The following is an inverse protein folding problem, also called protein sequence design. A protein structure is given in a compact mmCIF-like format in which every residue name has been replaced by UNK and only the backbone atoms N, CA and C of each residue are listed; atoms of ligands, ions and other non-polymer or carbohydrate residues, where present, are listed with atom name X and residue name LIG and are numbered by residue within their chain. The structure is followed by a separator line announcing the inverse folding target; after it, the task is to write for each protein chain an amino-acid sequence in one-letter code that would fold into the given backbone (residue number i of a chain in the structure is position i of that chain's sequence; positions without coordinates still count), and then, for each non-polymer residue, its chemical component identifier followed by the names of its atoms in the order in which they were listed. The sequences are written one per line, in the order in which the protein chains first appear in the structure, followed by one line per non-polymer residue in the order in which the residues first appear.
data_IF_258649029651
#
_entry.id   IF_258649029651
#
_cell.length_a   1.000
_cell.length_b   1.000
_cell.length_c   1.000
_cell.angle_alpha   90.00
_cell.angle_beta   90.00
_cell.angle_gamma   90.00
#
_symmetry.space_group_name_H-M   'P 1'
#
loop_
_entity.id
_entity.type
_entity.pdbx_description
1 polymer ?
#
# COMPACT_ATOMS: atom_id res chain seq x y z
N UNK A 1 -0.47 11.17 9.49
CA UNK A 1 -1.61 11.62 8.30
C UNK A 1 -2.40 12.58 9.33
N UNK A 2 -3.51 12.49 10.39
CA UNK A 2 -4.56 13.70 10.99
C UNK A 2 -3.78 14.89 11.54
N UNK A 3 -2.43 14.25 12.33
CA UNK A 3 -2.00 15.31 13.30
C UNK A 3 -0.99 15.79 11.96
N UNK A 4 -0.48 15.92 10.94
CA UNK A 4 0.80 16.58 10.35
C UNK A 4 -0.48 17.42 9.75
N UNK A 5 -2.07 17.00 8.68
CA UNK A 5 -2.81 17.83 8.42
C UNK A 5 -3.38 18.86 9.31
N UNK A 6 -3.79 18.39 10.27
CA UNK A 6 -4.16 19.13 11.35
C UNK A 6 -3.24 20.06 12.04
N UNK A 7 -2.13 20.03 11.65
CA UNK A 7 -0.77 21.04 12.34
C UNK A 7 -0.63 22.14 11.00
N UNK A 8 -0.91 21.81 9.42
CA UNK A 8 -0.61 22.32 8.62
C UNK A 8 -2.03 23.21 8.53
N UNK A 9 -3.12 23.16 8.67
CA UNK A 9 -4.15 23.84 9.12
C UNK A 9 -3.67 24.92 10.16
N UNK A 10 -3.53 24.47 11.02
CA UNK A 10 -3.05 25.14 12.14
C UNK A 10 -2.38 26.69 12.00
N UNK A 11 -1.35 26.23 11.35
CA UNK A 11 -0.30 27.05 10.63
C UNK A 11 -1.04 27.99 9.25
N UNK A 12 -1.98 27.42 8.58
CA UNK A 12 -2.95 28.23 7.96
C UNK A 12 -3.72 29.19 8.46
N UNK A 13 -4.72 29.14 9.46
CA UNK A 13 -5.11 29.76 10.06
C UNK A 13 -4.39 30.47 11.17
N UNK A 14 -3.12 30.73 11.02
CA UNK A 14 -2.40 31.70 11.57
C UNK A 14 -2.80 31.33 13.58
N UNK A 15 -2.77 30.34 13.56
CA UNK A 15 -2.63 29.80 14.99
C UNK A 15 -1.39 29.55 15.66
N UNK A 16 -0.78 30.50 17.06
CA UNK A 16 0.80 30.47 17.11
C UNK A 16 1.41 29.32 17.25
N UNK A 17 2.24 29.24 16.83
CA UNK A 17 3.52 27.99 16.80
C UNK A 17 3.21 27.36 18.11
N UNK A 18 3.14 26.48 18.74
CA UNK A 18 3.10 25.67 20.00
C UNK A 18 1.67 25.81 21.02
N UNK A 19 0.28 26.71 20.75
CA UNK A 19 -1.44 26.53 20.81
C UNK A 19 -1.73 24.94 20.41
N UNK A 20 -1.19 24.62 19.52
CA UNK A 20 -1.75 23.35 18.95
C UNK A 20 -1.26 22.16 18.70
N UNK A 21 -0.97 21.72 19.70
CA UNK A 21 0.05 20.22 19.43
C UNK A 21 -0.76 19.22 18.45
N UNK A 22 -1.95 19.13 18.29
CA UNK A 22 -2.55 18.07 17.39
C UNK A 22 -2.11 16.45 18.30
N UNK A 23 -2.83 16.84 19.80
CA UNK A 23 -1.90 15.60 20.64
C UNK A 23 -2.86 14.23 20.46
N UNK A 24 -2.12 13.37 21.04
CA UNK A 24 -2.79 12.03 21.05
C UNK A 24 -4.16 12.31 21.61
N UNK A 25 -4.34 12.94 22.71
CA UNK A 25 -5.95 12.94 23.70
C UNK A 25 -6.88 14.00 22.97
N UNK A 26 -6.15 14.64 21.86
CA UNK A 26 -7.17 15.67 20.93
C UNK A 26 -7.57 14.39 20.03
N UNK A 27 -6.17 13.97 19.30
CA UNK A 27 -6.56 12.61 17.83
C UNK A 27 -7.68 12.01 18.19
N UNK A 28 -7.55 11.26 19.67
CA UNK A 28 -8.31 10.64 20.08
C UNK A 28 -9.97 10.86 20.19
N UNK A 29 -10.05 12.33 20.85
CA UNK A 29 -11.25 12.77 21.18
C UNK A 29 -12.27 13.52 19.66
N UNK A 30 -11.67 13.61 18.65
CA UNK A 30 -11.42 14.29 17.56
C UNK A 30 -12.06 13.17 16.82
N UNK A 31 -11.03 12.03 16.82
CA UNK A 31 -11.61 10.64 16.01
C UNK A 31 -13.37 9.88 16.65
N UNK A 32 -13.70 10.26 17.95
CA UNK A 32 -14.88 9.86 18.87
C UNK A 32 -15.68 10.95 18.43
N UNK A 33 -15.43 11.59 18.37
CA UNK A 33 -17.04 13.16 18.53
C UNK A 33 -17.14 13.22 16.88
N UNK A 34 -16.20 12.02 15.65
CA UNK A 34 -16.75 12.57 14.39
C UNK A 34 -16.92 11.06 13.85
N UNK A 35 -17.19 10.31 14.83
CA UNK A 35 -17.49 8.54 14.78
C UNK A 35 -16.54 8.21 13.64
N UNK A 36 -15.20 8.50 14.21
CA UNK A 36 -14.53 8.10 13.05
C UNK A 36 -13.23 6.90 13.90
N UNK A 37 -12.82 5.72 13.19
CA UNK A 37 -11.57 5.23 13.79
C UNK A 37 -10.58 4.72 12.53
N UNK A 38 -9.49 4.59 13.10
CA UNK A 38 -8.62 4.03 12.63
C UNK A 38 -8.39 2.20 12.54
N UNK A 39 -8.57 1.98 10.71
CA UNK A 39 -8.97 0.85 10.54
C UNK A 39 -7.41 0.32 9.68
N UNK A 40 -7.22 -0.91 10.25
CA UNK A 40 -6.29 -1.14 9.16
C UNK A 40 -6.88 -1.81 7.89
N UNK A 41 -5.94 -1.96 6.83
CA UNK A 41 -6.37 -2.31 5.53
C UNK A 41 -6.54 -3.69 5.56
N UNK A 42 -7.91 -4.29 4.90
CA UNK A 42 -8.59 -5.76 4.89
C UNK A 42 -8.63 -6.57 3.56
N UNK A 43 -8.56 -5.35 2.61
CA UNK A 43 -8.40 -6.17 1.36
C UNK A 43 -7.63 -5.59 0.55
N UNK A 44 -6.78 -6.25 -0.35
CA UNK A 44 -6.26 -5.95 -1.70
C UNK A 44 -6.89 -6.74 -3.03
N UNK A 45 -7.67 -6.19 -3.91
CA UNK A 45 -7.88 -6.60 -5.17
C UNK A 45 -7.70 -6.02 -6.30
N UNK A 46 -6.44 -6.85 -7.13
CA UNK A 46 -6.01 -6.42 -8.48
C UNK A 46 -7.50 -7.21 -9.28
N UNK A 47 -7.92 -6.41 -9.81
CA UNK A 47 -8.72 -6.82 -10.92
C UNK A 47 -7.99 -7.20 -12.15
N UNK A 48 -8.01 -8.71 -12.63
CA UNK A 48 -7.55 -9.26 -13.43
C UNK A 48 -8.14 -8.90 -14.58
N UNK A 49 -8.14 -8.35 -15.57
CA UNK A 49 -9.25 -8.82 -17.09
C UNK A 49 -8.86 -9.60 -17.75
N UNK A 50 -9.88 -10.11 -18.25
CA UNK A 50 -9.97 -11.55 -19.29
C UNK A 50 -8.93 -11.55 -20.34
N UNK A 51 -8.72 -10.50 -21.32
CA UNK A 51 -7.85 -10.10 -21.49
C UNK A 51 -6.24 -10.36 -21.66
N UNK A 52 -5.75 -10.16 -20.03
CA UNK A 52 -4.66 -10.60 -19.82
C UNK A 52 -4.19 -12.27 -19.77
N UNK A 53 -5.20 -12.77 -19.27
CA UNK A 53 -4.60 -14.37 -19.82
C UNK A 53 -4.47 -14.86 -21.23
N UNK A 54 -5.25 -14.10 -21.70
CA UNK A 54 -4.89 -14.36 -23.50
C UNK A 54 -3.36 -13.96 -23.40
N UNK A 55 -3.51 -12.82 -23.27
CA UNK A 55 -2.30 -12.20 -23.63
C UNK A 55 -0.77 -12.84 -23.01
N UNK A 56 -1.05 -13.77 -21.69
CA UNK A 56 0.15 -14.12 -21.08
C UNK A 56 -0.32 -15.28 -21.77
N UNK A 57 -0.65 -16.44 -22.55
CA UNK A 57 -0.80 -17.40 -23.51
C UNK A 57 0.19 -17.27 -24.58
N UNK A 58 -0.70 -16.18 -25.34
CA UNK A 58 0.50 -15.87 -26.48
C UNK A 58 2.05 -15.46 -26.25
N UNK A 59 2.37 -14.40 -25.20
CA UNK A 59 3.92 -14.84 -24.31
C UNK A 59 4.35 -16.03 -24.16
N UNK A 60 3.81 -16.79 -23.62
CA UNK A 60 4.18 -18.13 -22.88
C UNK A 60 4.51 -19.13 -23.96
N UNK A 61 3.94 -18.81 -25.38
CA UNK A 61 3.94 -19.72 -26.39
C UNK A 61 5.46 -19.40 -27.21
N UNK A 62 5.16 -18.08 -27.38
CA UNK A 62 6.72 -17.36 -27.89
C UNK A 62 7.97 -17.50 -26.99
N UNK A 63 7.98 -17.30 -25.95
CA UNK A 63 9.09 -17.88 -25.16
C UNK A 63 9.58 -19.12 -24.96
N UNK A 64 8.35 -20.13 -25.29
CA UNK A 64 9.14 -21.67 -25.31
C UNK A 64 9.41 -22.03 -26.87
N UNK A 65 8.97 -20.90 -27.60
CA UNK A 65 9.91 -21.26 -29.54
C UNK A 65 11.39 -20.68 -28.93
N UNK A 66 11.69 -19.62 -28.26
CA UNK A 66 12.76 -19.16 -28.00
C UNK A 66 13.51 -19.93 -27.24
N UNK A 67 13.08 -20.86 -26.23
CA UNK A 67 14.34 -21.67 -26.01
C UNK A 67 14.78 -22.51 -26.47
N UNK A 68 13.68 -23.25 -27.41
CA UNK A 68 13.81 -24.70 -28.29
C UNK A 68 15.11 -23.89 -29.39
N UNK A 69 14.62 -22.83 -30.26
CA UNK A 69 15.65 -22.37 -31.60
C UNK A 69 16.90 -21.96 -30.82
N UNK A 70 16.98 -21.37 -29.14
CA UNK A 70 18.52 -20.94 -29.12
C UNK A 70 19.10 -22.31 -27.76
N UNK A 71 18.39 -23.40 -27.89
CA UNK A 71 18.84 -24.21 -26.91
C UNK A 71 19.00 -23.49 -25.72
N UNK A 72 18.40 -22.63 -25.28
CA UNK A 72 18.77 -22.19 -23.50
C UNK A 72 18.60 -22.86 -22.85
N UNK A 73 19.20 -23.17 -22.19
CA UNK A 73 19.17 -24.45 -20.61
C UNK A 73 18.84 -23.13 -19.12
N UNK A 74 19.02 -21.86 -19.20
CA UNK A 74 19.35 -21.18 -17.83
C UNK A 74 18.26 -19.98 -18.48
N UNK A 75 17.15 -19.43 -17.36
CA UNK A 75 16.42 -18.44 -17.50
C UNK A 75 16.33 -17.97 -15.98
N UNK A 76 16.79 -16.73 -15.93
CA UNK A 76 16.72 -15.98 -14.63
C UNK A 76 15.75 -14.91 -14.95
N UNK A 77 14.86 -14.80 -13.69
CA UNK A 77 14.54 -13.39 -13.65
C UNK A 77 14.43 -12.26 -12.84
N UNK A 78 14.60 -11.31 -13.99
CA UNK A 78 15.20 -10.22 -13.56
C UNK A 78 13.90 -9.06 -13.61
N UNK A 79 13.90 -8.36 -12.61
CA UNK A 79 12.92 -6.84 -12.50
C UNK A 79 13.38 -5.88 -12.01
N UNK A 80 13.25 -4.71 -12.62
CA UNK A 80 13.47 -3.19 -11.47
C UNK A 80 12.02 -3.51 -10.28
N UNK A 81 12.36 -3.51 -9.34
CA UNK A 81 11.43 -3.12 -8.02
C UNK A 81 12.22 -1.14 -7.46
N UNK A 82 10.92 -0.82 -8.13
CA UNK A 82 11.30 0.74 -7.12
C UNK A 82 10.70 1.17 -5.87
N UNK A 83 11.89 1.15 -5.35
CA UNK A 83 11.84 1.33 -3.68
C UNK A 83 11.05 2.85 -3.38
N UNK A 84 9.87 2.21 -2.98
CA UNK A 84 9.24 3.49 -2.26
C UNK A 84 10.21 4.08 -1.34
N UNK A 85 10.11 5.55 -1.19
CA UNK A 85 10.36 5.92 0.15
C UNK A 85 8.93 6.60 1.11
N UNK A 86 7.86 6.91 0.29
CA UNK A 86 6.66 6.80 1.19
C UNK A 86 6.50 5.77 1.51
N UNK A 87 6.31 6.02 3.39
CA UNK A 87 5.53 4.83 3.80
C UNK A 87 3.98 4.99 3.56
N UNK A 88 3.30 4.37 2.98
CA UNK A 88 1.82 4.17 2.76
C UNK A 88 1.80 3.81 3.99
N UNK A 89 0.02 4.71 4.63
CA UNK A 89 0.14 4.48 5.98
C UNK A 89 -0.73 3.05 6.00
N UNK A 90 -0.67 2.35 6.55
CA UNK A 90 -1.15 0.89 7.56
C UNK A 90 -2.09 0.72 7.52
N UNK A 91 -2.47 2.41 7.95
CA UNK A 91 -4.11 2.50 8.88
C UNK A 91 -4.59 3.95 8.20
N UNK A 92 -5.96 3.78 8.07
CA UNK A 92 -6.74 4.54 7.29
C UNK A 92 -7.58 5.13 8.38
N UNK A 93 -8.01 5.72 8.31
CA UNK A 93 -9.36 6.97 8.60
C UNK A 93 -11.23 6.70 8.03
N UNK A 94 -11.38 5.88 8.79
CA UNK A 94 -12.89 5.49 8.34
C UNK A 94 -14.17 5.68 9.79
N UNK A 95 -15.20 5.56 9.02
CA UNK A 95 -16.51 5.63 9.87
C UNK A 95 -15.96 4.39 11.10
N UNK A 96 -16.58 4.34 12.15
CA UNK A 96 -16.66 3.82 13.34
C UNK A 96 -17.99 2.83 12.92
N UNK A 97 -17.49 1.63 13.04
CA UNK A 97 -18.62 0.31 12.44
C UNK A 97 -18.43 -0.18 11.28
N UNK A 98 -17.44 0.06 9.84
CA UNK A 98 -17.52 -0.44 8.57
C UNK A 98 -16.82 -1.36 8.79
N UNK A 99 -17.22 -2.45 8.21
CA UNK A 99 -16.59 -3.89 8.05
C UNK A 99 -15.49 -4.03 6.85
N UNK A 100 -15.49 -3.04 6.02
CA UNK A 100 -14.51 -3.50 5.18
C UNK A 100 -13.80 -2.01 4.39
N UNK A 101 -12.30 -1.87 4.39
CA UNK A 101 -12.37 -0.50 4.44
C UNK A 101 -10.96 -0.61 2.86
N UNK A 102 -11.90 -0.27 1.72
CA UNK A 102 -11.77 -0.75 0.27
C UNK A 102 -10.14 0.91 -0.13
N UNK A 103 -9.07 0.51 -0.19
CA UNK A 103 -8.05 1.65 -0.69
C UNK A 103 -7.92 0.80 -2.04
N UNK A 104 -8.19 1.31 -3.24
CA UNK A 104 -7.98 1.20 -4.81
C UNK A 104 -6.58 1.43 -4.51
N UNK A 105 -5.59 0.54 -4.38
CA UNK A 105 -4.21 1.07 -4.96
C UNK A 105 -3.59 0.79 -6.13
N UNK A 106 -2.98 1.52 -6.61
CA UNK A 106 -2.08 1.57 -8.10
C UNK A 106 -1.19 0.18 -8.03
N UNK A 107 -0.98 -1.06 -7.78
CA UNK A 107 -0.56 -2.12 -8.05
C UNK A 107 0.79 -2.08 -7.19
N UNK A 108 1.07 -1.11 -6.38
CA UNK A 108 2.72 -0.95 -6.27
C UNK A 108 2.88 -0.73 -4.59
N UNK A 109 2.50 -1.89 -3.74
CA UNK A 109 2.98 -1.15 -2.46
C UNK A 109 3.58 -2.83 -1.49
N UNK A 110 4.58 -2.65 -0.54
CA UNK A 110 5.39 -3.72 -0.21
C UNK A 110 4.76 -3.88 1.15
N UNK A 111 4.75 -5.26 1.48
CA UNK A 111 4.78 -5.15 3.06
C UNK A 111 5.83 -4.76 4.00
N UNK A 112 6.09 -4.27 5.03
CA UNK A 112 7.24 -4.04 6.07
C UNK A 112 7.48 -5.59 6.52
N UNK A 113 8.31 -5.99 5.82
CA UNK A 113 9.55 -7.57 6.12
C UNK A 113 10.16 -6.99 7.33
N UNK A 114 9.20 -7.66 8.53
CA UNK A 114 9.78 -8.31 9.40
C UNK A 114 11.03 -9.22 9.43
N UNK A 115 11.90 -8.56 9.47
CA UNK A 115 13.17 -10.04 9.65
C UNK A 115 12.98 -10.56 11.04
N UNK A 116 12.33 -11.78 10.52
CA UNK A 116 12.78 -13.00 10.91
C UNK A 116 13.42 -14.21 10.25
N UNK A 117 14.73 -13.58 9.56
CA UNK A 117 15.01 -15.18 9.45
C UNK A 117 15.36 -16.03 9.99
N UNK A 118 14.26 -16.79 10.48
CA UNK A 118 14.14 -18.31 10.54
C UNK A 118 14.51 -19.18 9.28
N UNK A 119 15.86 -19.70 9.05
CA UNK A 119 16.42 -20.58 7.87
C UNK A 119 16.08 -21.54 8.82
N UNK A 120 14.99 -22.53 7.97
CA UNK A 120 15.09 -23.96 8.29
C UNK A 120 15.33 -24.26 7.25
N UNK A 121 16.28 -25.30 7.41
CA UNK A 121 17.10 -26.22 6.12
C UNK A 121 15.83 -26.82 5.82
#
# INVERSE_FOLDING_TARGET
MLQLKARDLATEICLDEGLFAASRSWRKRFLDANRLSLRRRTRHGQVTTDDARVVAGQFRKKIQEIIIEHNITEIYNSDQTAMNYEHLPTHTIDTTGTRTVWVRSCGKEQEPHGGDASCCF
#
